data_IF_546150605915
#
_entry.id   IF_546150605915
#
_cell.length_a   1.000
_cell.length_b   1.000
_cell.length_c   1.000
_cell.angle_alpha   90.00
_cell.angle_beta   90.00
_cell.angle_gamma   90.00
#
_symmetry.space_group_name_H-M   'P 1'
#
loop_
_entity.id
_entity.type
_entity.pdbx_description
1 polymer ?
#
# COMPACT_ATOMS: atom_id res chain seq x y z
N UNK A 1 -15.66 8.46 -0.31
CA UNK A 1 -15.24 7.94 0.40
C UNK A 1 -14.26 8.87 1.39
N UNK A 2 -14.60 8.59 2.51
CA UNK A 2 -14.40 10.22 4.03
C UNK A 2 -13.74 9.69 5.04
N UNK A 3 -12.86 9.93 5.94
CA UNK A 3 -11.83 9.34 6.82
C UNK A 3 -11.48 10.75 7.25
N UNK A 4 -12.28 11.09 8.64
CA UNK A 4 -11.32 12.10 9.35
C UNK A 4 -10.79 11.36 11.17
N UNK A 5 -9.60 11.76 11.33
CA UNK A 5 -9.26 11.30 12.86
C UNK A 5 -8.90 12.75 13.69
N UNK A 6 -8.87 12.35 14.81
CA UNK A 6 -8.67 13.58 15.24
C UNK A 6 -8.35 12.57 16.99
N UNK A 7 -7.44 13.48 17.28
CA UNK A 7 -6.59 12.57 18.76
C UNK A 7 -6.38 11.63 19.41
N UNK A 8 -5.27 11.17 18.08
CA UNK A 8 -4.92 9.49 18.54
C UNK A 8 -3.45 9.70 18.18
N UNK A 9 -3.15 9.19 18.94
CA UNK A 9 -1.89 9.16 19.50
C UNK A 9 -0.81 10.75 19.09
N UNK A 10 -0.13 10.82 18.15
CA UNK A 10 0.73 11.84 17.93
C UNK A 10 -0.35 12.73 16.69
N UNK A 11 -1.43 12.29 16.37
CA UNK A 11 -2.29 13.01 15.37
C UNK A 11 -3.56 13.77 15.93
N UNK A 12 -3.07 15.27 15.54
CA UNK A 12 -4.22 15.82 16.22
C UNK A 12 -5.75 16.22 15.40
N UNK A 13 -5.19 16.16 13.99
CA UNK A 13 -6.19 16.11 12.80
C UNK A 13 -5.96 16.07 11.51
N UNK A 14 -6.36 14.73 10.82
CA UNK A 14 -6.16 14.37 9.70
C UNK A 14 -7.77 14.16 8.96
N UNK A 15 -7.67 14.46 7.64
CA UNK A 15 -9.20 14.61 6.80
C UNK A 15 -8.72 13.56 5.63
N UNK A 16 -9.43 12.85 4.93
CA UNK A 16 -8.83 12.63 3.42
C UNK A 16 -10.24 12.14 2.79
N UNK A 17 -10.09 12.45 1.82
CA UNK A 17 -11.10 11.88 0.80
C UNK A 17 -10.62 11.29 -0.07
N UNK A 18 -10.81 9.86 -0.22
CA UNK A 18 -10.22 8.63 -1.17
C UNK A 18 -10.61 8.26 -2.41
N UNK A 19 -11.69 9.05 -2.82
CA UNK A 19 -12.64 9.27 -4.06
C UNK A 19 -13.21 8.04 -4.51
N UNK A 20 -13.73 7.61 -5.40
CA UNK A 20 -14.12 6.58 -5.88
C UNK A 20 -13.57 5.46 -6.48
N UNK A 21 -14.18 4.23 -6.76
CA UNK A 21 -13.16 3.03 -7.38
C UNK A 21 -12.68 3.70 -8.67
N UNK A 22 -11.36 3.46 -9.09
CA UNK A 22 -10.84 4.13 -10.29
C UNK A 22 -9.75 4.86 -9.99
N UNK A 23 -9.62 5.53 -8.69
CA UNK A 23 -9.05 6.73 -8.37
C UNK A 23 -8.12 6.50 -7.41
N UNK A 24 -6.65 6.94 -7.47
CA UNK A 24 -5.64 6.82 -6.78
C UNK A 24 -5.49 8.26 -5.44
N UNK A 25 -5.25 7.49 -4.83
CA UNK A 25 -4.82 8.41 -3.03
C UNK A 25 -3.62 8.22 -2.85
N UNK A 26 -2.83 9.46 -3.00
CA UNK A 26 -0.97 9.12 -2.07
C UNK A 26 -1.22 9.99 -1.03
N UNK A 27 -0.84 9.08 0.07
CA UNK A 27 -0.16 9.60 1.35
C UNK A 27 0.95 10.00 1.66
N UNK A 28 1.66 11.49 1.77
CA UNK A 28 2.80 11.76 1.78
C UNK A 28 3.31 12.46 3.06
N UNK A 29 4.44 12.35 3.73
CA UNK A 29 5.07 13.38 4.98
C UNK A 29 6.34 12.75 5.65
N UNK A 30 6.91 13.45 6.34
CA UNK A 30 7.82 12.99 7.21
C UNK A 30 7.83 11.72 7.98
N UNK A 31 8.49 10.79 8.36
CA UNK A 31 8.48 9.57 9.15
C UNK A 31 7.98 10.18 10.44
N UNK A 32 7.38 8.70 11.02
CA UNK A 32 6.42 9.02 12.47
C UNK A 32 5.69 10.18 12.11
N UNK A 33 5.08 10.77 10.95
CA UNK A 33 4.13 11.54 11.14
C UNK A 33 2.58 11.10 10.92
N UNK A 34 2.23 9.51 11.02
CA UNK A 34 1.13 8.31 11.37
C UNK A 34 0.84 7.98 9.80
N UNK A 35 1.04 7.77 8.80
CA UNK A 35 0.68 7.61 7.70
C UNK A 35 0.50 6.07 7.31
N UNK A 36 0.96 5.35 8.84
CA UNK A 36 0.48 3.96 8.62
C UNK A 36 -0.62 3.81 9.31
N UNK A 37 -1.06 4.61 10.22
CA UNK A 37 -1.97 4.38 11.25
C UNK A 37 -3.61 5.12 10.38
N UNK A 38 -3.02 6.10 9.97
CA UNK A 38 -3.88 6.99 8.68
C UNK A 38 -4.87 5.43 8.02
N UNK A 39 -3.69 4.74 7.74
CA UNK A 39 -4.25 3.46 6.54
C UNK A 39 -4.78 2.36 7.26
N UNK A 40 -4.31 2.27 8.27
CA UNK A 40 -4.98 1.32 9.47
C UNK A 40 -6.15 1.50 10.30
N UNK A 41 -6.44 2.81 10.22
CA UNK A 41 -7.64 3.37 10.39
C UNK A 41 -8.90 2.74 8.67
N UNK A 42 -8.34 3.68 8.04
CA UNK A 42 -9.08 3.31 6.71
C UNK A 42 -9.34 1.65 6.34
N UNK A 43 -8.34 0.88 6.40
CA UNK A 43 -8.78 -0.45 6.86
C UNK A 43 -9.90 -0.75 7.52
N UNK A 44 -9.79 -0.43 8.91
CA UNK A 44 -10.71 -0.86 10.59
C UNK A 44 -12.12 -0.43 10.02
N UNK A 45 -12.24 1.04 9.25
CA UNK A 45 -13.45 2.11 9.29
C UNK A 45 -13.82 0.94 7.71
N UNK A 46 -13.29 0.79 6.90
CA UNK A 46 -14.17 -0.17 5.94
C UNK A 46 -14.55 -1.85 6.15
N UNK A 47 -13.86 -2.57 6.81
CA UNK A 47 -14.27 -3.97 7.23
C UNK A 47 -13.84 -4.41 8.42
N UNK A 48 -14.58 -3.27 9.61
CA UNK A 48 -15.01 -3.12 11.19
C UNK A 48 -15.05 -5.03 11.05
N UNK A 49 -16.32 -4.92 10.80
CA UNK A 49 -16.74 -6.44 11.16
C UNK A 49 -15.62 -7.98 10.79
N UNK A 50 -15.33 -7.89 9.56
CA UNK A 50 -14.42 -8.86 9.11
C UNK A 50 -13.16 -8.61 10.02
N UNK A 51 -12.45 -7.40 10.47
CA UNK A 51 -11.63 -7.60 12.01
C UNK A 51 -11.84 -8.12 12.60
N UNK A 52 -13.26 -7.88 13.26
CA UNK A 52 -13.73 -8.68 14.71
C UNK A 52 -13.85 -10.29 14.32
N UNK A 53 -14.78 -10.25 13.20
CA UNK A 53 -14.45 -12.06 13.04
C UNK A 53 -13.33 -12.70 12.66
N UNK A 54 -12.24 -11.86 11.95
CA UNK A 54 -11.25 -12.64 11.87
C UNK A 54 -10.42 -12.95 13.37
N UNK A 55 -10.23 -11.50 14.05
CA UNK A 55 -9.97 -11.68 15.86
C UNK A 55 -10.54 -12.89 16.46
N UNK A 56 -11.98 -12.57 16.47
CA UNK A 56 -12.80 -14.08 17.05
C UNK A 56 -12.03 -15.17 16.98
N UNK A 57 -12.26 -15.62 15.64
CA UNK A 57 -11.64 -16.96 14.55
C UNK A 57 -10.34 -17.36 15.06
N UNK A 58 -9.49 -16.34 15.27
CA UNK A 58 -7.98 -16.40 15.87
C UNK A 58 -7.94 -17.00 17.23
N UNK A 59 -8.87 -16.83 17.81
CA UNK A 59 -8.66 -16.83 19.53
C UNK A 59 -8.83 -15.41 20.41
N UNK A 60 -8.59 -14.68 19.71
CA UNK A 60 -8.39 -13.40 20.26
C UNK A 60 -9.72 -12.48 20.94
N UNK A 61 -9.67 -12.53 22.12
CA UNK A 61 -10.84 -11.87 22.94
C UNK A 61 -10.46 -10.27 23.50
N UNK A 62 -11.31 -9.48 23.87
CA UNK A 62 -11.23 -8.07 24.30
C UNK A 62 -12.75 -7.39 25.12
N UNK A 63 -12.23 -7.28 26.08
CA UNK A 63 -13.36 -6.56 27.06
C UNK A 63 -13.68 -4.94 27.00
N UNK A 64 -13.32 -4.08 26.41
CA UNK A 64 -12.87 -2.96 26.09
C UNK A 64 -12.33 -2.39 24.97
N UNK A 65 -12.85 -1.19 24.72
CA UNK A 65 -11.93 -0.39 23.29
C UNK A 65 -10.61 -0.42 23.49
N UNK A 66 -10.36 -0.08 24.73
CA UNK A 66 -8.34 -0.26 24.73
C UNK A 66 -7.79 -1.45 24.02
N UNK A 67 -8.33 -2.33 24.76
CA UNK A 67 -7.76 -3.63 24.19
C UNK A 67 -8.24 -4.34 23.12
N UNK A 68 -9.11 -3.84 22.70
CA UNK A 68 -9.04 -3.66 20.98
C UNK A 68 -8.30 -2.86 19.94
N UNK A 69 -7.75 -1.68 20.42
CA UNK A 69 -7.17 -0.85 19.82
C UNK A 69 -5.75 -1.60 20.05
N UNK A 70 -4.66 -2.13 20.71
CA UNK A 70 -3.77 -2.71 21.22
C UNK A 70 -3.95 -3.94 20.05
N UNK A 71 -5.23 -4.83 20.06
CA UNK A 71 -5.11 -6.13 19.47
C UNK A 71 -5.15 -5.71 17.70
N UNK A 72 -6.00 -4.48 16.96
CA UNK A 72 -5.50 -3.72 16.21
C UNK A 72 -4.07 -3.16 15.21
N UNK A 73 -3.85 -2.09 16.34
CA UNK A 73 -2.92 -1.23 16.18
C UNK A 73 -1.55 -1.91 16.69
N UNK A 74 -1.33 -2.74 17.86
CA UNK A 74 -0.02 -3.67 18.38
C UNK A 74 -0.27 -2.91 19.52
N UNK A 75 0.53 -4.27 20.19
CA UNK A 75 0.02 -3.85 22.32
C UNK A 75 1.13 -2.42 22.17
N UNK A 76 0.41 -1.53 23.40
CA UNK A 76 0.22 -0.26 23.85
C UNK A 76 -0.07 1.11 22.80
N UNK A 77 -0.66 0.59 21.81
CA UNK A 77 -1.14 1.52 21.09
C UNK A 77 -2.47 2.25 21.70
N UNK A 78 -2.81 2.02 22.38
CA UNK A 78 -4.12 2.23 23.69
C UNK A 78 -3.67 3.65 24.50
N UNK A 79 -2.68 3.39 24.79
CA UNK A 79 -1.90 4.84 25.13
C UNK A 79 -2.27 6.14 24.40
N UNK A 80 -2.16 5.70 23.04
CA UNK A 80 -2.50 7.07 22.45
C UNK A 80 -4.29 7.24 21.88
N UNK A 81 -5.08 6.44 22.74
CA UNK A 81 -6.29 6.64 22.45
C UNK A 81 -7.11 7.07 23.81
N UNK A 82 -7.80 8.07 23.16
CA UNK A 82 -8.80 9.07 24.52
C UNK A 82 -10.02 8.80 24.59
N UNK A 83 -10.35 8.09 25.42
CA UNK A 83 -12.06 8.06 25.93
C UNK A 83 -12.51 9.24 26.08
N UNK A 84 -11.89 9.90 26.77
CA UNK A 84 -12.57 10.80 27.53
C UNK A 84 -11.60 12.49 28.16
N UNK A 85 -11.54 13.70 28.69
CA UNK A 85 -10.66 14.78 28.86
C UNK A 85 -11.49 15.74 27.53
N UNK A 86 -10.60 17.13 27.81
CA UNK A 86 -11.01 17.59 27.05
C UNK A 86 -11.00 17.69 25.14
N UNK A 87 -9.88 16.60 24.91
CA UNK A 87 -9.69 16.22 23.44
C UNK A 87 -9.75 14.60 23.10
N UNK A 88 -10.88 14.34 23.47
CA UNK A 88 -11.09 12.84 23.50
C UNK A 88 -11.02 12.03 21.65
N UNK A 89 -10.26 10.79 21.84
CA UNK A 89 -10.15 10.40 20.21
C UNK A 89 -11.15 10.34 19.37
N UNK A 90 -11.85 10.96 18.24
CA UNK A 90 -12.83 11.14 17.65
C UNK A 90 -12.14 10.17 16.10
N UNK A 91 -13.34 9.72 15.28
CA UNK A 91 -12.93 9.03 13.81
C UNK A 91 -14.23 8.84 13.30
N UNK A 92 -14.30 9.69 11.90
CA UNK A 92 -15.30 10.03 11.48
C UNK A 92 -15.50 8.98 9.65
N UNK A 93 -16.12 8.30 10.05
CA UNK A 93 -16.21 8.00 8.28
C UNK A 93 -17.61 8.20 7.51
N UNK A 94 -17.41 8.34 6.02
CA UNK A 94 -18.41 9.44 5.73
C UNK A 94 -19.07 9.99 6.68
N UNK A 95 -18.65 11.38 7.29
CA UNK A 95 -19.05 12.54 8.30
C UNK A 95 -19.87 11.55 9.49
N UNK A 96 -19.89 9.78 9.69
CA UNK A 96 -20.84 9.09 10.49
C UNK A 96 -19.32 8.80 12.16
N UNK A 97 -19.83 9.63 12.87
CA UNK A 97 -18.76 8.57 14.04
C UNK A 97 -18.83 7.13 13.95
N UNK A 98 -17.04 6.76 13.87
CA UNK A 98 -17.27 5.19 14.27
C UNK A 98 -16.90 4.77 15.37
N UNK A 99 -17.96 4.25 15.45
CA UNK A 99 -18.37 3.84 16.93
C UNK A 99 -17.10 2.39 17.32
N UNK A 100 -16.61 2.34 18.07
CA UNK A 100 -15.67 1.18 17.83
C UNK A 100 -16.79 0.53 19.12
N UNK A 101 -17.34 0.73 20.39
CA UNK A 101 -18.28 -0.07 21.22
C UNK A 101 -19.77 -0.94 19.57
N UNK A 102 -19.48 -0.47 18.93
CA UNK A 102 -20.79 -1.39 18.28
C UNK A 102 -19.98 -2.57 17.94
N UNK A 103 -18.38 -2.47 17.84
CA UNK A 103 -17.44 -3.33 17.40
C UNK A 103 -18.13 -4.53 18.14
N UNK A 104 -18.46 -4.59 19.36
CA UNK A 104 -18.99 -5.48 20.48
C UNK A 104 -20.22 -5.79 20.34
N UNK A 105 -21.28 -5.19 19.43
CA UNK A 105 -22.46 -5.85 19.43
C UNK A 105 -22.38 -6.61 18.43
N UNK A 106 -22.56 -7.99 18.42
CA UNK A 106 -23.00 -8.87 17.52
C UNK A 106 -24.65 -8.32 16.65
N UNK A 107 -23.93 -7.96 15.55
CA UNK A 107 -25.32 -7.53 14.68
C UNK A 107 -26.19 -8.11 14.96
N UNK A 108 -27.66 -7.62 15.23
CA UNK A 108 -29.30 -8.58 15.86
C UNK A 108 -29.54 -8.68 14.10
N UNK A 109 -29.73 -10.63 14.09
CA UNK A 109 -30.10 -10.92 12.71
C UNK A 109 -28.71 -11.28 11.68
N UNK A 110 -29.21 -11.94 11.14
CA UNK A 110 -27.79 -12.85 10.05
C UNK A 110 -27.54 -11.76 9.04
N UNK A 111 -26.41 -11.04 9.68
CA UNK A 111 -25.29 -9.87 9.09
C UNK A 111 -24.18 -11.24 8.19
N UNK A 112 -24.45 -11.80 7.45
CA UNK A 112 -23.35 -12.32 6.99
C UNK A 112 -22.32 -11.10 6.06
N UNK A 113 -21.09 -10.89 7.03
CA UNK A 113 -20.39 -9.97 6.77
C UNK A 113 -19.96 -9.83 4.87
N UNK A 114 -20.42 -9.13 4.22
CA UNK A 114 -19.94 -9.19 3.11
C UNK A 114 -17.95 -9.37 3.18
N UNK A 115 -17.44 -10.12 2.73
CA UNK A 115 -16.27 -10.63 3.37
C UNK A 115 -15.24 -9.23 2.78
N UNK A 116 -14.36 -8.97 3.40
CA UNK A 116 -13.23 -7.57 3.27
C UNK A 116 -13.53 -7.18 1.84
N UNK A 117 -13.74 -5.65 1.91
CA UNK A 117 -13.41 -4.90 0.74
C UNK A 117 -12.44 -4.33 0.47
N UNK A 118 -11.57 -3.91 1.28
CA UNK A 118 -10.30 -3.79 2.06
C UNK A 118 -9.30 -4.86 1.75
N UNK A 119 -8.00 -4.60 0.39
CA UNK A 119 -6.59 -5.72 0.37
C UNK A 119 -5.72 -4.71 0.99
N UNK A 120 -4.87 -4.75 2.16
CA UNK A 120 -4.04 -3.91 2.71
C UNK A 120 -2.50 -4.90 2.59
N UNK A 121 -1.41 -4.27 1.86
CA UNK A 121 -0.43 -4.92 1.86
C UNK A 121 0.91 -3.82 2.84
N UNK A 122 1.46 -4.07 3.61
CA UNK A 122 1.47 -3.39 4.45
C UNK A 122 3.41 -3.18 4.11
N UNK A 123 3.92 -2.30 4.96
CA UNK A 123 5.32 -1.82 4.49
C UNK A 123 6.21 -3.01 5.28
N UNK A 124 7.54 -2.78 5.45
CA UNK A 124 8.27 -4.22 5.93
C UNK A 124 7.71 -5.41 5.52
N UNK A 125 7.48 -5.95 4.26
CA UNK A 125 7.02 -7.17 3.97
C UNK A 125 8.35 -8.58 4.05
N UNK A 126 9.33 -8.29 4.08
CA UNK A 126 10.26 -9.01 4.26
C UNK A 126 10.32 -9.55 5.49
N UNK A 127 9.80 -9.34 6.55
CA UNK A 127 9.66 -9.33 7.80
C UNK A 127 8.17 -10.53 8.01
N UNK A 128 7.02 -10.41 6.81
CA UNK A 128 6.06 -11.44 6.85
C UNK A 128 6.54 -12.89 6.69
N UNK A 129 7.97 -13.10 5.73
CA UNK A 129 8.09 -13.91 5.08
C UNK A 129 9.39 -14.72 6.16
N UNK A 130 9.06 -15.72 7.07
CA UNK A 130 10.21 -15.85 8.08
C UNK A 130 10.68 -16.75 7.52
N UNK A 131 12.38 -17.15 7.59
CA UNK A 131 12.90 -18.22 6.40
C UNK A 131 12.60 -18.86 5.25
N UNK A 132 11.60 -17.41 4.87
CA UNK A 132 11.47 -17.40 3.43
C UNK A 132 9.65 -18.24 3.39
N UNK A 133 8.93 -18.29 4.99
CA UNK A 133 8.00 -18.71 4.66
C UNK A 133 6.37 -18.26 5.33
N UNK A 134 5.91 -17.61 5.18
CA UNK A 134 4.77 -16.70 5.27
C UNK A 134 4.75 -17.52 6.98
N UNK A 135 4.16 -16.36 7.76
CA UNK A 135 3.85 -17.17 9.12
C UNK A 135 2.63 -17.23 9.32
N UNK A 136 2.04 -17.70 10.22
CA UNK A 136 0.26 -18.34 10.51
C UNK A 136 -0.06 -16.93 11.63
N UNK A 137 -1.24 -16.37 11.48
CA UNK A 137 -1.36 -15.04 11.89
C UNK A 137 -1.84 -15.41 13.74
N UNK A 138 -1.78 -16.61 14.41
CA UNK A 138 -1.40 -16.50 15.56
C UNK A 138 -0.08 -16.61 16.00
N UNK A 139 0.83 -16.78 15.17
CA UNK A 139 2.40 -17.27 15.53
C UNK A 139 2.92 -15.82 15.88
N UNK A 140 2.43 -14.64 15.61
CA UNK A 140 2.79 -13.21 15.96
C UNK A 140 2.66 -13.29 17.01
N UNK A 141 3.49 -12.28 18.18
CA UNK A 141 3.05 -11.62 19.16
C UNK A 141 1.94 -10.09 18.98
N UNK A 142 1.65 -9.80 20.16
CA UNK A 142 0.25 -8.98 19.86
C UNK A 142 1.08 -7.86 19.98
N UNK A 143 2.37 -7.51 19.92
CA UNK A 143 2.63 -6.12 19.08
C UNK A 143 3.13 -6.25 17.42
N UNK A 144 2.26 -6.88 16.88
CA UNK A 144 2.31 -6.91 15.71
C UNK A 144 1.12 -6.75 14.76
N UNK A 145 0.77 -5.39 14.59
CA UNK A 145 -0.42 -4.74 14.00
C UNK A 145 -1.21 -5.99 12.95
N UNK A 146 -2.66 -6.13 13.32
CA UNK A 146 -3.55 -7.19 12.61
C UNK A 146 -2.93 -6.80 11.19
N UNK A 147 -3.03 -5.94 10.51
CA UNK A 147 -2.94 -5.72 8.74
C UNK A 147 -1.80 -6.26 8.87
N UNK A 148 -0.37 -6.31 9.73
CA UNK A 148 0.75 -7.22 8.92
C UNK A 148 0.52 -8.94 9.45
N UNK A 149 -0.08 -9.58 10.52
CA UNK A 149 -0.61 -10.34 10.81
C UNK A 149 -1.65 -11.34 9.74
N UNK A 150 -2.69 -10.54 9.33
CA UNK A 150 -3.34 -10.62 8.13
C UNK A 150 -2.96 -10.52 6.88
N UNK A 151 -2.06 -10.28 6.26
CA UNK A 151 -1.37 -10.39 5.23
C UNK A 151 -0.40 -11.41 4.99
N UNK A 152 0.24 -11.64 6.32
CA UNK A 152 0.85 -12.45 6.47
C UNK A 152 0.28 -14.16 5.89
N UNK A 153 -1.18 -14.25 6.80
CA UNK A 153 -1.68 -15.50 6.87
C UNK A 153 -2.49 -15.42 5.05
N UNK A 154 -2.92 -14.28 4.58
CA UNK A 154 -3.16 -13.96 3.33
C UNK A 154 -2.15 -14.56 2.46
N UNK A 155 -0.78 -14.44 2.64
CA UNK A 155 0.08 -14.73 1.95
C UNK A 155 0.44 -16.36 2.10
N UNK A 156 0.32 -16.52 3.37
CA UNK A 156 0.39 -17.82 3.53
C UNK A 156 -0.79 -19.06 2.37
N UNK A 157 -1.83 -18.61 2.73
CA UNK A 157 -3.10 -19.39 2.24
C UNK A 157 -2.93 -19.09 0.58
N UNK A 158 -2.19 -18.15 -0.12
CA UNK A 158 -1.71 -18.10 -1.51
C UNK A 158 -0.96 -19.11 -1.79
N UNK A 159 0.46 -19.06 -0.99
CA UNK A 159 1.58 -20.35 -1.14
C UNK A 159 0.91 -21.48 -1.72
N UNK A 160 0.04 -21.59 -0.27
CA UNK A 160 -0.20 -23.12 -0.18
C UNK A 160 -1.29 -23.55 -1.51
N UNK A 161 -1.90 -22.85 -2.07
CA UNK A 161 -2.64 -23.36 -3.81
C UNK A 161 -1.54 -23.27 -4.32
N UNK A 162 -0.37 -22.80 -4.39
CA UNK A 162 0.75 -22.56 -5.63
C UNK A 162 1.35 -22.95 -5.59
N UNK A 163 1.69 -24.18 -4.92
CA UNK A 163 3.03 -24.67 -4.11
C UNK A 163 3.46 -26.01 -4.89
N UNK A 164 2.58 -26.49 -6.09
CA UNK A 164 2.69 -27.74 -6.05
C UNK A 164 3.95 -28.71 -6.88
N UNK A 165 3.76 -27.53 -8.09
CA UNK A 165 4.67 -27.53 -9.30
C UNK A 165 5.19 -27.44 -10.03
N UNK A 166 4.90 -26.09 -9.93
CA UNK A 166 5.88 -24.60 -11.08
C UNK A 166 6.35 -23.24 -10.09
N UNK A 167 7.32 -22.98 -10.60
CA UNK A 167 7.77 -21.87 -10.41
C UNK A 167 6.42 -20.80 -9.66
N UNK A 168 6.97 -19.85 -8.92
CA UNK A 168 5.95 -18.66 -7.87
C UNK A 168 6.08 -18.12 -8.64
N UNK A 169 7.50 -17.47 -9.87
CA UNK A 169 7.39 -16.45 -10.81
C UNK A 169 8.91 -17.03 -11.67
N UNK A 170 8.41 -17.15 -12.89
CA UNK A 170 7.42 -16.18 -13.78
C UNK A 170 6.15 -17.22 -13.87
N UNK A 171 4.94 -16.95 -13.61
CA UNK A 171 3.64 -18.00 -14.19
C UNK A 171 2.82 -17.62 -15.36
N UNK A 172 2.38 -18.16 -16.19
CA UNK A 172 1.99 -17.78 -16.93
C UNK A 172 0.24 -17.35 -16.90
N UNK A 173 -0.38 -17.77 -15.89
CA UNK A 173 -1.20 -17.53 -15.42
C UNK A 173 -1.94 -16.44 -14.61
N UNK A 174 -0.85 -16.08 -14.02
CA UNK A 174 -0.50 -14.81 -13.00
C UNK A 174 0.00 -13.01 -13.79
N UNK A 175 -0.44 -12.18 -13.52
CA UNK A 175 -0.21 -11.53 -14.31
C UNK A 175 -0.12 -11.18 -15.70
N UNK A 176 0.19 -10.05 -16.66
CA UNK A 176 -0.01 -9.96 -18.16
C UNK A 176 1.42 -10.22 -18.36
N UNK A 177 1.36 -10.68 -19.38
CA UNK A 177 3.41 -11.36 -20.27
C UNK A 177 3.58 -10.01 -19.85
N UNK A 178 3.30 -8.75 -20.93
CA UNK A 178 4.05 -7.46 -20.57
C UNK A 178 4.60 -7.12 -19.14
N UNK A 179 3.93 -7.30 -17.97
CA UNK A 179 4.19 -6.69 -16.92
C UNK A 179 4.85 -8.19 -15.91
N UNK A 180 5.05 -9.39 -16.67
CA UNK A 180 5.57 -10.03 -15.99
C UNK A 180 7.28 -9.84 -16.93
N UNK A 181 7.47 -9.67 -17.87
CA UNK A 181 8.37 -8.91 -18.75
C UNK A 181 9.22 -7.76 -17.92
N UNK A 182 8.80 -6.82 -17.55
CA UNK A 182 9.33 -5.76 -16.63
C UNK A 182 9.32 -6.26 -15.32
N UNK A 183 8.63 -6.81 -14.88
CA UNK A 183 8.91 -6.99 -13.41
C UNK A 183 10.45 -8.17 -13.56
N UNK A 184 10.65 -9.12 -14.54
CA UNK A 184 12.01 -9.89 -14.62
C UNK A 184 13.15 -8.87 -14.45
N UNK A 185 12.96 -7.86 -15.76
CA UNK A 185 14.31 -7.04 -16.17
C UNK A 185 14.25 -5.98 -15.00
N UNK A 186 13.79 -5.38 -14.13
CA UNK A 186 14.05 -4.91 -13.12
C UNK A 186 14.15 -5.40 -11.80
N UNK A 187 13.69 -7.16 -11.73
CA UNK A 187 13.97 -7.25 -9.91
C UNK A 187 14.94 -8.55 -10.18
N UNK A 188 14.15 -9.79 -11.27
CA UNK A 188 15.20 -10.91 -11.61
C UNK A 188 16.08 -11.14 -12.51
N UNK A 189 16.56 -10.26 -13.28
CA UNK A 189 16.97 -10.78 -14.43
C UNK A 189 17.21 -12.00 -14.83
N UNK A 190 15.93 -12.55 -15.18
CA UNK A 190 15.56 -13.91 -15.37
C UNK A 190 16.47 -14.74 -14.65
N UNK A 191 16.07 -14.93 -13.17
CA UNK A 191 15.95 -15.61 -12.09
C UNK A 191 14.64 -16.09 -11.90
N UNK A 192 14.14 -17.70 -11.71
CA UNK A 192 13.22 -17.09 -10.96
C UNK A 192 12.90 -17.70 -9.62
N UNK A 193 10.95 -17.35 -9.04
CA UNK A 193 11.12 -17.77 -7.46
C UNK A 193 10.45 -18.72 -7.65
N UNK A 194 10.86 -19.73 -6.89
CA UNK A 194 9.93 -21.26 -6.75
C UNK A 194 10.05 -21.60 -5.04
N UNK A 195 9.48 -22.35 -4.78
CA UNK A 195 9.59 -23.31 -3.71
C UNK A 195 10.60 -24.71 -3.31
N UNK A 196 11.02 -24.53 -2.28
CA UNK A 196 11.77 -25.90 -1.58
C UNK A 196 11.17 -26.41 -1.09
N UNK A 197 11.16 -27.49 -0.69
CA UNK A 197 10.57 -28.60 0.43
C UNK A 197 12.18 -29.39 0.70
N UNK A 198 12.77 -29.03 0.42
CA UNK A 198 14.00 -30.22 0.43
C UNK A 198 15.00 -30.54 2.33
N UNK A 199 14.35 -29.61 2.83
CA UNK A 199 14.52 -29.84 4.45
C UNK A 199 13.35 -30.36 5.63
N UNK A 200 12.32 -30.58 4.86
CA UNK A 200 11.03 -31.30 5.60
C UNK A 200 10.31 -29.27 5.79
N UNK A 201 10.70 -28.34 5.14
CA UNK A 201 9.96 -27.30 5.54
C UNK A 201 10.11 -26.64 4.00
N UNK A 202 8.71 -25.90 3.40
CA UNK A 202 8.44 -25.32 2.67
C UNK A 202 9.13 -23.62 2.69
N UNK A 203 9.74 -23.71 1.71
CA UNK A 203 10.35 -22.36 1.59
C UNK A 203 10.43 -21.29 0.28
N UNK A 204 10.77 -20.42 -0.13
CA UNK A 204 10.66 -19.74 -1.17
C UNK A 204 12.64 -19.71 -1.41
N UNK A 205 12.83 -19.91 -2.81
CA UNK A 205 14.50 -20.03 -3.14
C UNK A 205 14.18 -19.00 -4.63
N UNK A 206 15.26 -18.38 -4.18
CA UNK A 206 15.51 -18.05 -5.97
C UNK A 206 16.78 -18.65 -6.70
N UNK A 207 16.01 -19.70 -7.95
CA UNK A 207 16.44 -20.62 -8.90
C UNK A 207 17.38 -19.50 -9.48
N UNK A 208 18.54 -19.65 -9.96
CA UNK A 208 19.60 -18.53 -10.95
C UNK A 208 19.29 -19.68 -12.13
N UNK A 209 19.71 -18.85 -13.17
CA UNK A 209 20.11 -19.16 -14.33
C UNK A 209 20.86 -20.29 -14.58
N UNK A 210 21.99 -20.50 -13.48
CA UNK A 210 22.87 -21.80 -13.69
C UNK A 210 22.47 -22.73 -13.04
N UNK A 211 21.40 -23.01 -12.14
CA UNK A 211 20.62 -23.72 -11.53
C UNK A 211 21.00 -23.94 -10.19
N UNK A 212 21.73 -22.87 -9.21
CA UNK A 212 21.67 -22.71 -7.99
C UNK A 212 20.54 -22.51 -7.14
N UNK A 213 19.58 -22.97 -6.08
CA UNK A 213 18.88 -22.17 -5.42
C UNK A 213 19.35 -21.03 -4.39
N UNK A 214 19.43 -20.17 -4.14
CA UNK A 214 19.13 -19.47 -3.59
C UNK A 214 18.35 -18.87 -2.20
N UNK A 215 18.51 -19.61 -1.22
CA UNK A 215 17.83 -19.35 0.44
C UNK A 215 17.43 -17.57 0.34
N UNK A 216 15.79 -17.70 0.55
CA UNK A 216 15.23 -16.03 0.75
C UNK A 216 16.42 -15.20 1.63
N UNK A 217 16.93 -15.22 2.71
CA UNK A 217 17.72 -14.90 3.24
C UNK A 217 18.73 -14.06 2.96
N UNK A 218 19.46 -14.88 1.84
CA UNK A 218 20.31 -14.44 1.32
C UNK A 218 20.22 -13.68 -0.27
N UNK A 219 18.86 -13.48 -0.23
CA UNK A 219 18.65 -12.27 -1.18
C UNK A 219 18.68 -10.84 -0.89
N UNK A 220 18.68 -10.01 -2.17
CA UNK A 220 18.79 -8.83 -2.06
C UNK A 220 17.31 -8.01 -1.28
N UNK A 221 17.62 -7.62 -0.30
CA UNK A 221 16.87 -6.09 0.05
C UNK A 221 15.26 -6.00 -0.95
N UNK A 222 16.44 -5.41 -2.33
CA UNK A 222 14.54 -5.28 -2.67
C UNK A 222 13.87 -6.48 -3.59
N UNK A 223 14.35 -7.37 -3.59
CA UNK A 223 13.89 -8.74 -3.85
C UNK A 223 13.11 -9.80 -2.98
N UNK A 224 13.77 -9.22 -1.38
CA UNK A 224 12.80 -9.82 -0.11
C UNK A 224 11.67 -8.79 -0.05
N UNK A 225 11.58 -7.79 -0.17
CA UNK A 225 10.52 -6.45 -0.21
C UNK A 225 9.40 -6.29 -1.20
N UNK A 226 10.15 -6.59 -2.97
CA UNK A 226 8.96 -6.79 -3.54
C UNK A 226 8.67 -8.28 -4.10
N UNK A 227 8.74 -9.50 -3.44
CA UNK A 227 8.49 -11.01 -3.44
C UNK A 227 7.18 -10.77 -2.84
N UNK A 228 6.82 -10.60 -1.73
CA UNK A 228 5.32 -10.55 -0.66
C UNK A 228 4.86 -9.35 -1.45
N UNK A 229 5.06 -8.58 -1.89
CA UNK A 229 4.06 -7.23 -2.63
C UNK A 229 3.57 -7.69 -3.78
N UNK A 230 4.47 -8.61 -4.72
CA UNK A 230 4.20 -9.19 -6.40
C UNK A 230 3.25 -10.05 -5.88
N UNK A 231 3.57 -10.95 -4.91
CA UNK A 231 2.35 -12.17 -4.19
C UNK A 231 1.01 -11.40 -3.69
N UNK A 232 0.83 -10.52 -2.86
CA UNK A 232 -0.22 -10.02 -2.68
C UNK A 232 -0.86 -9.46 -3.79
N UNK A 233 -0.26 -9.20 -4.92
CA UNK A 233 -1.34 -8.72 -6.12
C UNK A 233 -1.36 -10.13 -7.30
N UNK A 234 -1.00 -11.53 -6.91
CA UNK A 234 -1.11 -12.12 -8.23
C UNK A 234 -2.97 -12.26 -7.43
N UNK A 235 -3.59 -12.51 -6.47
CA UNK A 235 -4.56 -12.14 -6.40
C UNK A 235 -5.71 -11.60 -7.28
N UNK A 236 -5.11 -10.41 -6.80
CA UNK A 236 -5.40 -8.78 -7.59
C UNK A 236 -6.05 -8.18 -9.09
N UNK A 237 -4.62 -8.88 -9.47
CA UNK A 237 -4.21 -9.30 -11.14
C UNK A 237 -4.36 -10.29 -11.53
N UNK A 238 -4.97 -10.88 -11.64
CA UNK A 238 -5.73 -11.75 -12.33
C UNK A 238 -4.99 -11.73 -14.36
N UNK A 239 -4.95 -12.78 -14.84
CA UNK A 239 -5.40 -12.75 -16.70
C UNK A 239 -6.68 -11.80 -16.87
N UNK A 240 -6.17 -11.56 -18.10
CA UNK A 240 -6.92 -10.40 -18.47
C UNK A 240 -8.65 -10.72 -18.80
N UNK A 241 -8.89 -12.19 -18.37
CA UNK A 241 -10.01 -13.01 -19.13
C UNK A 241 -10.98 -13.39 -18.12
N UNK A 242 -10.06 -13.10 -16.52
CA UNK A 242 -10.39 -13.46 -14.99
C UNK A 242 -11.11 -12.35 -14.73
N UNK A 243 -12.59 -11.88 -14.29
CA UNK A 243 -13.08 -10.70 -13.55
C UNK A 243 -12.13 -10.20 -12.95
N UNK A 244 -12.37 -9.01 -12.06
CA UNK A 244 -11.99 -8.35 -10.71
C UNK A 244 -12.28 -9.36 -9.99
N UNK A 245 -11.56 -9.90 -8.64
CA UNK A 245 -12.34 -10.06 -6.83
C UNK A 245 -13.25 -9.32 -6.82
N UNK A 246 -14.84 -9.53 -7.47
CA UNK A 246 -16.01 -8.76 -6.69
C UNK A 246 -15.83 -8.36 -4.71
N UNK A 247 -15.11 -9.21 -4.16
CA UNK A 247 -14.49 -8.75 -2.60
C UNK A 247 -14.29 -7.27 -2.31
N UNK A 248 -13.56 -6.80 -3.32
CA UNK A 248 -12.33 -5.64 -2.74
C UNK A 248 -12.59 -4.96 -3.55
N UNK A 249 -12.59 -3.87 -3.03
CA UNK A 249 -12.99 -2.46 -3.92
C UNK A 249 -11.91 -1.36 -4.15
N UNK A 250 -11.03 -1.96 -2.43
CA UNK A 250 -9.73 -0.61 -2.21
C UNK A 250 -8.70 -1.38 -2.13
N UNK A 251 -7.47 -1.32 -2.56
CA UNK A 251 -6.33 -1.65 -2.68
C UNK A 251 -5.35 -0.53 -1.60
N UNK A 252 -4.75 -1.22 -0.40
CA UNK A 252 -3.92 0.09 0.35
C UNK A 252 -2.46 -0.99 0.48
N UNK A 253 -1.79 0.36 -0.24
CA UNK A 253 -0.27 -0.20 -0.51
C UNK A 253 0.67 0.40 0.70
N UNK A 254 0.88 0.44 1.66
CA UNK A 254 2.19 0.50 2.50
C UNK A 254 3.71 0.71 2.01
N UNK A 255 3.97 2.14 1.71
CA UNK A 255 5.80 2.35 1.08
C UNK A 255 5.69 0.85 0.08
N UNK A 256 5.35 0.83 -0.94
CA UNK A 256 5.46 -0.16 -1.59
C UNK A 256 7.22 0.02 -2.70
N UNK A 257 7.32 1.59 -2.87
CA UNK A 257 9.02 1.65 -3.16
C UNK A 257 10.16 1.13 -2.03
N UNK A 258 9.63 0.69 -0.88
CA UNK A 258 10.73 0.40 0.61
C UNK A 258 11.63 -0.84 -0.25
N UNK A 259 13.00 -0.27 -0.33
CA UNK A 259 14.11 -1.19 -0.44
C UNK A 259 14.27 -1.67 -2.38
N UNK A 260 13.51 -0.65 -3.36
CA UNK A 260 13.57 -0.59 -4.33
C UNK A 260 14.26 0.19 -4.93
N UNK A 261 15.13 -0.42 -6.23
CA UNK A 261 15.82 0.71 -7.00
C UNK A 261 14.45 1.05 -8.19
N UNK A 262 15.29 2.30 -8.69
CA UNK A 262 13.69 3.37 -9.53
C UNK A 262 13.01 2.30 -10.58
N UNK A 263 14.08 1.67 -11.13
CA UNK A 263 13.25 0.70 -12.18
C UNK A 263 12.46 -0.22 -12.03
N UNK A 264 12.23 -0.79 -10.87
CA UNK A 264 11.46 -1.43 -9.95
C UNK A 264 10.58 -0.85 -9.20
N UNK A 265 10.49 0.43 -8.56
CA UNK A 265 9.47 1.48 -8.28
C UNK A 265 8.69 2.02 -9.89
N UNK A 266 9.11 1.67 -10.73
CA UNK A 266 8.21 1.91 -12.04
C UNK A 266 7.61 0.81 -12.15
N UNK A 267 8.23 -0.33 -12.24
CA UNK A 267 6.95 -1.80 -12.15
C UNK A 267 6.40 -1.65 -11.50
N UNK A 268 6.14 -1.35 -9.75
CA UNK A 268 5.04 -0.93 -9.29
C UNK A 268 4.17 -0.19 -9.36
N UNK A 269 4.95 1.27 -10.20
CA UNK A 269 3.87 2.03 -10.60
C UNK A 269 2.38 1.39 -11.94
N UNK A 270 3.38 0.29 -12.49
CA UNK A 270 2.57 -0.31 -13.98
C UNK A 270 1.69 -1.31 -12.95
N UNK A 271 1.97 -1.75 -12.25
CA UNK A 271 1.17 -2.33 -11.24
C UNK A 271 -0.53 -2.22 -10.65
N UNK A 272 -0.11 -0.31 -10.14
CA UNK A 272 -1.04 0.58 -9.67
C UNK A 272 -1.91 0.60 -11.00
N UNK A 273 -1.37 0.93 -12.20
CA UNK A 273 -2.25 1.09 -13.35
C UNK A 273 -2.78 -0.16 -13.49
N UNK A 274 -2.50 -0.89 -13.56
CA UNK A 274 -3.56 -2.14 -14.03
C UNK A 274 -4.58 -2.41 -12.97
N UNK A 275 -4.28 -2.44 -11.68
CA UNK A 275 -5.52 -1.96 -10.34
C UNK A 275 -6.02 -1.06 -11.07
N UNK A 276 -5.97 0.13 -11.16
CA UNK A 276 -6.68 1.07 -11.71
C UNK A 276 -7.38 0.93 -12.51
N UNK A 277 -7.00 0.38 -13.82
CA UNK A 277 -7.64 -0.37 -15.13
C UNK A 277 -8.85 -1.84 -14.76
N UNK A 278 -8.37 -2.29 -14.06
CA UNK A 278 -9.27 -3.24 -12.86
C UNK A 278 -10.40 -2.68 -11.82
N UNK A 279 -10.48 -1.28 -12.13
CA UNK A 279 -11.51 -0.63 -10.93
C UNK A 279 -11.60 -0.74 -9.52
N UNK A 280 -10.24 -1.46 -9.11
CA UNK A 280 -9.74 -0.87 -8.04
C UNK A 280 -9.84 0.84 -7.69
N UNK A 281 -9.89 0.88 -6.49
CA UNK A 281 -9.41 2.41 -5.46
C UNK A 281 -8.12 2.17 -5.07
N UNK A 282 -6.99 2.98 -5.44
CA UNK A 282 -5.92 2.21 -4.92
C UNK A 282 -5.42 3.55 -4.02
N UNK A 283 -4.71 3.17 -2.80
CA UNK A 283 -4.45 4.41 -2.01
C UNK A 283 -3.00 4.26 -1.39
N UNK A 284 -1.82 5.01 -1.60
CA UNK A 284 -0.67 4.70 -1.21
C UNK A 284 -0.12 5.53 -0.17
N UNK A 285 0.45 5.26 0.96
CA UNK A 285 1.42 5.95 1.82
C UNK A 285 2.70 5.51 1.21
N UNK A 286 3.77 7.05 0.99
CA UNK A 286 5.22 6.66 0.09
C UNK A 286 5.97 7.39 0.60
N UNK A 287 7.02 7.88 0.73
CA UNK A 287 8.10 8.46 0.60
C UNK A 287 9.01 8.87 -0.74
N UNK A 288 8.78 8.09 -1.93
CA UNK A 288 9.30 8.47 -2.95
C UNK A 288 8.54 9.80 -3.52
N UNK A 289 9.90 10.05 -4.21
CA UNK A 289 9.61 11.51 -5.50
C UNK A 289 9.17 10.98 -6.71
N UNK A 290 9.90 9.70 -6.90
CA UNK A 290 9.29 9.02 -8.47
C UNK A 290 7.90 8.86 -8.44
N UNK A 291 7.16 8.29 -7.07
CA UNK A 291 5.52 8.62 -7.24
C UNK A 291 4.75 9.29 -7.57
N UNK A 292 5.14 10.22 -6.87
CA UNK A 292 4.74 12.08 -6.38
C UNK A 292 5.13 12.24 -8.18
N UNK A 293 6.21 12.30 -8.75
CA UNK A 293 6.55 12.85 -9.96
C UNK A 293 5.46 11.44 -10.77
N UNK A 294 5.54 10.50 -10.75
CA UNK A 294 4.53 9.68 -11.50
C UNK A 294 2.99 10.71 -11.84
N UNK A 295 2.09 10.71 -10.58
CA UNK A 295 1.26 11.36 -10.40
C UNK A 295 1.21 12.70 -10.77
N UNK A 296 2.19 13.54 -10.36
CA UNK A 296 1.73 14.76 -11.13
C UNK A 296 1.88 14.56 -12.80
N UNK A 297 2.48 14.03 -13.53
CA UNK A 297 3.06 13.78 -15.31
C UNK A 297 1.79 13.13 -15.36
N UNK A 298 1.06 12.08 -14.67
CA UNK A 298 -0.31 11.68 -15.16
C UNK A 298 -1.60 12.95 -15.03
N UNK A 299 -1.34 13.71 -14.26
CA UNK A 299 -2.28 14.94 -14.09
C UNK A 299 -2.15 15.77 -15.17
N UNK A 300 -0.82 16.32 -15.37
CA UNK A 300 -0.60 17.44 -16.45
C UNK A 300 -1.13 16.52 -17.75
N UNK A 301 -0.82 14.96 -18.30
CA UNK A 301 -0.91 14.42 -19.59
C UNK A 301 -2.35 14.90 -19.30
N UNK A 302 -3.58 14.53 -18.36
CA UNK A 302 -4.93 14.53 -18.17
C UNK A 302 -4.97 16.00 -18.60
N UNK A 303 -4.60 16.59 -18.14
CA UNK A 303 -5.28 18.12 -17.89
C UNK A 303 -4.94 18.88 -19.68
N UNK A 304 -3.75 18.32 -20.61
CA UNK A 304 -3.33 18.75 -21.62
C UNK A 304 -4.32 18.10 -22.67
N UNK A 305 -5.32 16.92 -21.86
CA UNK A 305 -6.28 16.06 -22.97
C UNK A 305 -5.09 14.87 -23.95
N UNK A 306 -4.04 14.54 -23.29
CA UNK A 306 -3.40 13.85 -23.98
C UNK A 306 -3.34 12.25 -24.11
N UNK A 307 -2.87 12.29 -25.29
CA UNK A 307 -3.57 10.51 -25.65
C UNK A 307 -3.24 9.40 -25.37
N UNK A 308 -3.75 8.37 -25.21
CA UNK A 308 -3.15 6.68 -24.49
C UNK A 308 -1.99 6.80 -25.09
N UNK A 309 -0.98 6.70 -26.02
CA UNK A 309 -0.07 6.64 -26.67
C UNK A 309 1.00 7.66 -26.05
N UNK A 310 0.62 8.78 -25.63
CA UNK A 310 1.85 10.15 -25.10
C UNK A 310 1.81 9.36 -23.41
N UNK A 311 0.67 8.67 -22.74
CA UNK A 311 0.58 8.35 -21.81
C UNK A 311 1.77 6.95 -21.57
N UNK A 312 1.50 5.85 -22.46
CA UNK A 312 2.13 4.60 -23.05
C UNK A 312 3.44 4.95 -23.11
N UNK A 313 3.58 6.12 -23.89
CA UNK A 313 5.09 6.33 -24.11
C UNK A 313 6.03 7.38 -22.83
N UNK A 314 5.33 7.66 -21.78
CA UNK A 314 5.69 8.48 -20.96
C UNK A 314 6.02 7.55 -19.66
N UNK A 315 5.50 6.16 -20.14
CA UNK A 315 5.42 5.09 -18.72
C UNK A 315 6.04 3.70 -18.93
N UNK A 316 6.63 3.60 -20.30
CA UNK A 316 7.00 2.65 -21.21
C UNK A 316 5.97 1.40 -21.00
N UNK A 317 4.69 1.97 -21.48
CA UNK A 317 3.81 0.69 -21.33
C UNK A 317 3.22 0.19 -22.92
N UNK A 318 3.01 -1.01 -22.92
CA UNK A 318 2.98 -1.92 -24.33
C UNK A 318 1.98 -1.50 -25.05
N UNK A 319 2.12 -1.69 -26.71
CA UNK A 319 0.88 -1.21 -27.27
C UNK A 319 -0.53 -1.79 -26.99
N UNK A 320 -0.29 -3.34 -26.12
CA UNK A 320 -1.51 -3.92 -25.89
C UNK A 320 -1.89 -3.28 -24.13
N UNK A 321 -1.52 -2.27 -23.72
CA UNK A 321 -1.54 -1.59 -22.22
C UNK A 321 -3.08 -0.48 -22.77
N UNK A 322 -2.98 -0.30 -24.05
CA UNK A 322 -4.13 0.90 -24.73
C UNK A 322 -4.98 1.00 -23.67
N UNK A 323 -5.72 0.21 -23.25
CA UNK A 323 -6.92 -0.24 -22.36
C UNK A 323 -6.62 0.59 -20.61
N UNK A 324 -5.19 0.27 -19.92
CA UNK A 324 -4.72 0.20 -18.89
C UNK A 324 -4.42 2.21 -19.13
N UNK A 325 -3.41 2.34 -20.10
CA UNK A 325 -3.27 3.73 -20.30
C UNK A 325 -4.63 4.57 -20.59
N UNK A 326 -5.68 4.51 -20.65
CA UNK A 326 -7.36 4.87 -21.15
C UNK A 326 -8.03 4.96 -19.49
N UNK A 327 -7.68 3.95 -18.56
CA UNK A 327 -8.08 3.85 -17.72
C UNK A 327 -7.40 4.97 -16.61
N UNK A 328 -6.09 5.07 -16.55
CA UNK A 328 -4.92 5.86 -15.47
C UNK A 328 -5.64 7.54 -16.16
N UNK A 329 -6.09 7.69 -17.03
CA UNK A 329 -6.41 9.11 -17.68
C UNK A 329 -7.17 9.44 -17.30
N UNK A 330 -8.51 8.51 -16.89
CA UNK A 330 -9.96 8.56 -16.52
C UNK A 330 -9.45 9.02 -14.84
N UNK A 331 -8.75 8.37 -14.22
CA UNK A 331 -8.78 8.37 -12.77
C UNK A 331 -8.54 9.78 -12.07
N UNK A 332 -9.34 10.15 -11.02
CA UNK A 332 -8.82 11.26 -10.40
C UNK A 332 -7.68 10.89 -9.15
N UNK A 333 -6.27 12.03 -8.94
CA UNK A 333 -5.39 11.83 -8.34
C UNK A 333 -5.56 12.37 -7.21
N UNK A 334 -5.16 12.33 -5.86
CA UNK A 334 -5.61 13.04 -4.92
C UNK A 334 -4.00 12.73 -4.42
N UNK A 335 -3.62 14.02 -3.54
CA UNK A 335 -2.65 13.67 -2.40
C UNK A 335 -2.30 14.72 -1.63
N UNK A 336 -2.11 13.96 -0.15
CA UNK A 336 -2.14 14.76 0.84
C UNK A 336 -0.57 14.09 1.56
N UNK A 337 -0.20 15.99 2.35
CA UNK A 337 0.74 15.88 3.15
C UNK A 337 0.54 16.04 4.90
N UNK A 338 1.25 15.25 5.26
CA UNK A 338 1.02 14.85 6.80
C UNK A 338 2.74 15.43 7.33
N UNK A 339 2.50 16.96 8.20
CA UNK A 339 3.20 17.39 8.59
C UNK A 339 3.00 17.67 10.21
N UNK A 340 3.84 18.22 10.48
CA UNK A 340 3.96 18.71 12.13
C UNK A 340 3.67 19.86 12.29
N UNK A 341 2.74 20.12 13.25
CA UNK A 341 2.50 21.31 13.56
C UNK A 341 3.62 22.08 14.35
N UNK A 342 3.94 23.08 14.82
CA UNK A 342 5.04 23.42 15.80
C UNK A 342 4.94 23.35 17.51
N UNK A 343 3.44 22.69 17.69
CA UNK A 343 3.10 21.87 18.69
C UNK A 343 3.70 20.30 19.01
N UNK A 344 4.40 20.21 17.75
CA UNK A 344 4.65 18.79 17.43
C UNK A 344 3.35 17.24 17.29
N UNK A 345 2.10 17.89 17.34
CA UNK A 345 1.13 16.93 16.42
C UNK A 345 0.93 17.14 15.23
N UNK A 346 0.52 16.21 14.25
CA UNK A 346 -0.05 15.99 13.05
C UNK A 346 -1.36 16.70 12.62
N UNK A 347 -1.00 17.05 11.37
CA UNK A 347 -2.42 17.34 10.34
C UNK A 347 -2.30 16.99 9.06
N UNK A 348 -2.97 16.76 8.15
CA UNK A 348 -2.95 16.66 7.15
C UNK A 348 -3.51 17.63 6.08
N UNK A 349 -3.01 18.16 5.05
CA UNK A 349 -2.79 18.64 4.01
C UNK A 349 -3.47 18.00 2.60
N UNK A 350 -4.31 18.95 2.11
CA UNK A 350 -4.78 18.66 0.32
C UNK A 350 -3.81 19.23 -0.31
N UNK A 351 -3.07 18.65 -0.98
CA UNK A 351 -1.92 18.87 -2.10
C UNK A 351 -1.71 18.23 -3.30
N UNK A 352 -3.53 18.04 -3.73
CA UNK A 352 -3.66 17.51 -4.85
C UNK A 352 -3.37 18.13 -6.17
N UNK A 353 -3.04 19.09 -6.21
CA UNK A 353 -2.94 20.13 -7.58
C UNK A 353 -1.86 19.63 -7.87
N UNK A 354 -0.80 19.23 -6.76
CA UNK A 354 0.66 19.09 -7.32
C UNK A 354 1.65 20.11 -7.90
N UNK A 355 0.68 21.32 -7.54
CA UNK A 355 1.67 22.42 -8.75
C UNK A 355 2.96 22.90 -8.41
N UNK A 356 4.15 22.99 -9.46
CA UNK A 356 5.31 23.36 -8.52
C UNK A 356 5.28 24.64 -8.88
N UNK A 357 4.34 25.25 -9.14
CA UNK A 357 4.59 27.34 -9.37
C UNK A 357 3.51 27.39 -8.27
N UNK A 358 2.87 26.83 -7.08
CA UNK A 358 2.26 27.02 -6.28
C UNK A 358 2.56 27.79 -5.40
N UNK A 359 2.10 28.81 -4.42
CA UNK A 359 2.40 29.41 -3.67
C UNK A 359 3.01 29.07 -2.05
N UNK A 360 2.19 28.07 -2.00
CA UNK A 360 2.32 26.92 -0.90
C UNK A 360 3.43 26.68 -1.05
N UNK A 361 4.85 26.35 -0.16
CA UNK A 361 5.85 25.45 -0.19
C UNK A 361 5.57 24.07 0.33
N UNK A 362 4.63 23.70 0.70
CA UNK A 362 4.17 22.08 0.54
C UNK A 362 4.03 21.92 -0.83
N UNK A 363 2.74 22.90 -1.14
CA UNK A 363 2.30 22.04 -2.19
C UNK A 363 3.30 22.29 -3.59
N UNK A 364 4.03 23.50 -3.72
CA UNK A 364 4.80 23.48 -4.48
C UNK A 364 6.16 22.19 -4.45
N UNK A 365 6.98 21.84 -3.10
CA UNK A 365 8.07 21.28 -2.54
C UNK A 365 7.51 20.11 -2.50
N UNK A 366 6.30 19.60 -2.67
CA UNK A 366 5.58 18.24 -2.79
C UNK A 366 5.84 17.54 -1.18
N UNK A 367 5.23 18.54 -0.07
CA UNK A 367 5.76 18.04 1.50
C UNK A 367 6.90 18.05 1.31
N UNK A 368 8.06 18.76 0.50
CA UNK A 368 9.49 19.24 1.48
C UNK A 368 10.25 17.79 0.18
N UNK A 369 9.40 17.01 -0.22
CA UNK A 369 10.07 15.36 -0.73
C UNK A 369 11.41 16.60 -2.05
N UNK A 370 10.69 17.37 -2.75
CA UNK A 370 11.25 17.78 -3.84
C UNK A 370 12.20 18.87 -3.45
N UNK A 371 11.98 19.82 -2.02
CA UNK A 371 13.12 20.66 -1.59
C UNK A 371 14.55 20.75 -1.33
N UNK A 372 14.81 19.41 -0.91
CA UNK A 372 16.50 19.10 -0.96
C UNK A 372 16.97 19.23 -2.20
N UNK A 373 16.26 18.78 -3.21
CA UNK A 373 16.87 18.80 -4.91
C UNK A 373 16.86 19.81 -5.27
N UNK A 374 15.81 20.65 -5.30
CA UNK A 374 15.70 22.06 -5.44
C UNK A 374 16.70 23.03 -4.97
N UNK A 375 17.11 22.93 -3.51
CA UNK A 375 17.87 23.88 -2.95
C UNK A 375 19.61 23.60 -3.27
N UNK A 376 19.92 22.00 -4.03
CA UNK A 376 20.70 21.86 -4.63
C UNK A 376 20.87 22.08 -5.62
N UNK A 377 20.25 21.64 -6.67
CA UNK A 377 20.16 22.33 -8.17
C UNK A 377 20.07 24.32 -8.20
N UNK A 378 19.85 25.03 -7.04
CA UNK A 378 19.85 26.23 -6.88
C UNK A 378 21.26 27.08 -6.61
N UNK A 379 22.00 25.93 -5.88
CA UNK A 379 23.34 26.28 -5.15
C UNK A 379 24.19 25.64 -6.34
N UNK A 380 24.03 24.87 -7.05
CA UNK A 380 24.62 24.46 -8.11
C UNK A 380 24.59 25.73 -9.44
N UNK A 381 23.32 25.95 -9.57
CA UNK A 381 23.33 27.47 -10.65
C UNK A 381 23.59 28.37 -10.46
N UNK A 382 23.78 28.57 -9.19
CA UNK A 382 23.79 30.26 -8.74
C UNK A 382 25.79 30.37 -8.65
N UNK A 383 26.48 28.71 -8.07
CA UNK A 383 27.81 28.90 -8.98
C UNK A 383 27.90 28.90 -9.90
N UNK A 384 27.47 28.15 -11.27
CA UNK A 384 27.75 28.78 -12.06
C UNK A 384 27.77 29.87 -12.77
N UNK A 385 26.42 30.43 -12.67
CA UNK A 385 26.12 31.55 -13.04
C UNK A 385 27.18 33.25 -12.27
N UNK A 386 28.17 32.39 -11.66
CA UNK A 386 28.69 33.09 -10.71
C UNK A 386 30.28 33.21 -11.66
N UNK A 387 30.69 32.46 -12.82
CA UNK A 387 31.83 32.71 -13.36
C UNK A 387 31.23 33.05 -14.84
#
# INVERSE_FOLDING_TARGET
MKLQIKNFAQIAHLDFDFGDVGDLTMIVGPQATGKSLALQWLKLACDRLVVREDLERFGFDWSNQREFIDLFFGEGMSSGYHTSGDTPTAVFWDKKPLDLLKIDQKPRGRSISKGATTYYIPAHRSLLLAEGWPKLFQQYSTDTPYVARKASESLNALLLRLSSTADVFPQANRLQAALRSQIDNAVFHGNSVSTDASLGRKRLVLKTKTGSNIPFMAWTAGQREFVPLMLALYELLPPSKVPRLDAYETVILEEPELGLHPQAIMAVMQMVFHLLARGYRVVISTHSTLLLESAWAIQRLKNSKATTKQLSNAFDLNASSKAIAAAVLRSNIRAYYLDYTPKGTVTSRDISSLDLFDASPDVSGWGGLASFSEKLGNAVAAAAGAQ
#
